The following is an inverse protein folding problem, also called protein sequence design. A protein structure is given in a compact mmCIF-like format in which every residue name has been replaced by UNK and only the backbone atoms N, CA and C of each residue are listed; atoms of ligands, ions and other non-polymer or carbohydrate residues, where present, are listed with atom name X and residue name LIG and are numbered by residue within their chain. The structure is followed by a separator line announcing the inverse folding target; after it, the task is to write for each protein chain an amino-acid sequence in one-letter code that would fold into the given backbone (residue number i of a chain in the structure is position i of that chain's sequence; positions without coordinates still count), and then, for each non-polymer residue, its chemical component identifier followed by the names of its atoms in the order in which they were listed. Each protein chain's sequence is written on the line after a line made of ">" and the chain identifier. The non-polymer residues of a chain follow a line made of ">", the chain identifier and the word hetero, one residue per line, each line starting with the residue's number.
data_IF_039272691877
#
_entry.id   IF_039272691877
#
_cell.length_a   1.000
_cell.length_b   1.000
_cell.length_c   1.000
_cell.angle_alpha   90.00
_cell.angle_beta   90.00
_cell.angle_gamma   90.00
#
_symmetry.space_group_name_H-M   'P 1'
#
loop_
_entity.id
_entity.type
_entity.pdbx_description
1 polymer ?
#
# COMPACT_ATOMS: atom_id res chain seq x y z
N UNK A 1 -6.37 3.44 -13.62
CA UNK A 1 -6.92 5.04 -13.11
C UNK A 1 -8.18 4.88 -12.77
N UNK A 2 -9.26 4.33 -14.18
CA UNK A 2 -10.56 5.07 -14.25
C UNK A 2 -11.27 4.41 -12.74
N UNK A 3 -11.01 2.41 -12.77
CA UNK A 3 -11.81 1.93 -11.90
C UNK A 3 -12.18 2.34 -10.60
N UNK A 4 -11.18 3.44 -9.55
CA UNK A 4 -11.37 4.12 -8.68
C UNK A 4 -12.40 5.50 -8.60
N UNK A 5 -13.17 5.71 -9.74
CA UNK A 5 -14.14 6.60 -10.44
C UNK A 5 -15.13 5.90 -10.16
N UNK A 6 -15.10 4.11 -10.26
CA UNK A 6 -16.29 3.12 -10.10
C UNK A 6 -17.17 3.54 -9.31
N UNK A 7 -18.61 3.28 -9.61
CA UNK A 7 -19.58 2.80 -8.18
C UNK A 7 -19.66 2.40 -7.26
N UNK A 8 -18.66 0.91 -7.95
CA UNK A 8 -17.95 -0.44 -7.42
C UNK A 8 -17.29 0.29 -6.02
N UNK A 9 -16.00 0.96 -6.46
CA UNK A 9 -14.87 1.20 -5.80
C UNK A 9 -15.70 2.16 -4.59
N UNK A 10 -16.44 3.06 -4.80
CA UNK A 10 -17.19 4.13 -3.87
C UNK A 10 -18.31 3.09 -3.10
N UNK A 11 -19.03 2.56 -3.17
CA UNK A 11 -19.41 1.43 -2.63
C UNK A 11 -18.99 0.59 -1.39
N UNK A 12 -17.48 -0.52 -2.16
CA UNK A 12 -16.63 -0.94 -1.26
C UNK A 12 -15.82 -0.15 -0.18
N UNK A 13 -15.47 1.05 -0.74
CA UNK A 13 -15.00 2.42 0.05
C UNK A 13 -15.79 3.07 1.17
N UNK A 14 -16.92 2.61 0.94
CA UNK A 14 -18.21 2.92 1.72
C UNK A 14 -18.23 2.25 3.03
N UNK A 15 -18.22 0.67 2.70
CA UNK A 15 -18.44 -0.21 3.44
C UNK A 15 -17.15 -0.51 4.62
N UNK A 16 -15.82 -0.25 3.55
CA UNK A 16 -14.30 -0.16 4.26
C UNK A 16 -14.68 1.01 5.69
N UNK A 17 -15.09 2.46 5.41
CA UNK A 17 -15.19 3.40 5.85
C UNK A 17 -15.88 2.95 7.19
N UNK A 18 -16.56 2.61 7.23
CA UNK A 18 -17.87 2.00 8.30
C UNK A 18 -17.04 1.17 9.66
N UNK A 19 -15.91 0.46 8.78
CA UNK A 19 -15.21 -0.62 9.49
C UNK A 19 -14.07 0.41 10.26
N UNK A 20 -13.36 1.12 9.48
CA UNK A 20 -12.34 1.95 10.04
C UNK A 20 -13.09 3.10 10.94
N UNK A 21 -13.90 3.71 11.17
CA UNK A 21 -14.80 4.66 12.01
C UNK A 21 -15.06 3.61 13.41
N UNK A 22 -15.44 2.14 13.42
CA UNK A 22 -15.43 1.16 14.15
C UNK A 22 -13.90 0.49 14.69
N UNK A 23 -13.05 1.06 14.33
CA UNK A 23 -11.40 0.62 14.48
C UNK A 23 -10.92 1.73 15.24
N UNK A 24 -11.07 2.56 14.89
CA UNK A 24 -10.43 3.69 15.43
C UNK A 24 -11.22 4.91 15.98
N UNK A 25 -10.83 5.48 17.25
CA UNK A 25 -11.69 6.08 17.91
C UNK A 25 -10.98 7.75 18.01
N UNK A 26 -12.21 8.77 17.47
CA UNK A 26 -11.15 10.20 17.83
C UNK A 26 -10.89 10.61 16.50
N UNK A 27 -11.16 9.68 15.22
CA UNK A 27 -10.62 10.15 13.73
C UNK A 27 -11.53 11.56 13.30
N UNK A 28 -10.74 12.52 12.97
CA UNK A 28 -11.51 13.69 11.93
C UNK A 28 -12.26 12.87 10.69
N UNK A 29 -12.73 13.48 10.22
CA UNK A 29 -13.59 12.68 8.62
C UNK A 29 -12.87 12.92 7.52
N UNK A 30 -11.23 13.53 7.75
CA UNK A 30 -10.40 13.56 6.41
C UNK A 30 -9.49 12.40 7.09
N UNK A 31 -9.05 12.67 8.22
CA UNK A 31 -8.81 11.04 8.71
C UNK A 31 -9.11 9.19 8.46
N UNK A 32 -10.72 9.68 8.40
CA UNK A 32 -11.12 8.28 8.34
C UNK A 32 -11.63 8.04 6.47
N UNK A 33 -11.41 9.54 5.84
CA UNK A 33 -11.69 9.44 4.14
C UNK A 33 -10.06 8.64 3.80
N UNK A 34 -8.94 9.37 4.36
CA UNK A 34 -7.32 9.12 4.12
C UNK A 34 -7.50 7.37 4.06
N UNK A 35 -7.86 6.97 5.28
CA UNK A 35 -7.72 5.83 5.88
C UNK A 35 -8.41 4.84 5.16
N UNK A 36 -9.39 5.09 4.51
CA UNK A 36 -10.42 4.23 3.46
C UNK A 36 -10.26 4.31 2.43
N UNK A 37 -9.20 5.28 1.58
CA UNK A 37 -8.83 5.32 0.54
C UNK A 37 -7.51 4.39 0.91
N UNK A 38 -7.03 4.13 1.61
CA UNK A 38 -5.60 3.30 1.81
C UNK A 38 -6.26 2.36 1.96
N UNK A 39 -7.39 1.55 3.09
CA UNK A 39 -7.44 0.36 3.21
C UNK A 39 -8.24 -0.09 1.97
N UNK A 40 -9.21 0.36 1.36
CA UNK A 40 -10.03 0.08 0.11
C UNK A 40 -8.94 -0.57 -1.22
N UNK A 41 -7.74 0.15 -0.92
CA UNK A 41 -6.57 -0.31 -2.30
C UNK A 41 -6.04 -1.33 -1.41
N UNK A 42 -5.56 -1.57 -0.46
CA UNK A 42 -5.13 -2.73 0.27
C UNK A 42 -6.09 -3.80 -0.05
N UNK A 43 -7.34 -3.86 0.20
CA UNK A 43 -8.22 -4.66 0.66
C UNK A 43 -8.25 -5.23 -1.27
N UNK A 44 -8.17 -4.13 -1.73
CA UNK A 44 -8.33 -4.98 -3.33
C UNK A 44 -7.40 -5.92 -3.53
N UNK A 45 -5.50 -5.64 -3.58
CA UNK A 45 -4.68 -6.22 -3.28
C UNK A 45 -4.83 -7.89 -2.58
N UNK A 46 -4.97 -7.32 -1.20
CA UNK A 46 -5.82 -8.60 -0.52
C UNK A 46 -6.45 -9.51 -1.02
N UNK A 47 -7.88 -8.87 -1.96
CA UNK A 47 -8.63 -10.25 -2.65
C UNK A 47 -7.90 -11.06 -3.27
N UNK A 48 -7.35 -10.07 -4.44
CA UNK A 48 -6.21 -10.19 -5.66
C UNK A 48 -5.38 -11.67 -4.99
N UNK A 49 -4.41 -11.19 -4.10
CA UNK A 49 -4.16 -12.65 -3.89
C UNK A 49 -4.53 -14.01 -2.97
N UNK A 50 -5.82 -13.75 -2.01
CA UNK A 50 -6.37 -14.24 -1.27
C UNK A 50 -6.97 -15.08 -2.79
N UNK A 51 -7.27 -14.93 -4.16
CA UNK A 51 -7.92 -15.35 -4.74
C UNK A 51 -7.18 -15.93 -5.74
N UNK A 52 -6.08 -15.45 -5.65
CA UNK A 52 -4.77 -16.17 -6.85
C UNK A 52 -4.91 -15.63 -8.13
N UNK A 53 -5.65 -14.02 -8.30
CA UNK A 53 -5.62 -13.65 -10.13
C UNK A 53 -4.90 -12.18 -9.95
N UNK A 54 -4.05 -11.65 -8.84
CA UNK A 54 -3.12 -10.54 -8.79
C UNK A 54 -2.67 -10.24 -9.93
N UNK A 55 -2.20 -11.40 -10.98
CA UNK A 55 -1.03 -11.07 -12.18
C UNK A 55 -2.02 -10.87 -13.50
N UNK A 56 -3.39 -11.18 -13.02
CA UNK A 56 -4.18 -10.38 -14.22
C UNK A 56 -4.35 -8.58 -14.69
N UNK A 57 -4.22 -8.30 -15.74
CA UNK A 57 -4.28 -6.77 -16.09
C UNK A 57 -5.37 -6.22 -15.45
N UNK A 58 -6.57 -6.60 -15.04
CA UNK A 58 -7.56 -6.21 -14.20
C UNK A 58 -8.08 -6.54 -12.82
N UNK A 59 -6.89 -7.29 -12.51
CA UNK A 59 -6.73 -7.32 -11.31
C UNK A 59 -7.58 -6.64 -10.25
N UNK A 60 -7.70 -5.24 -9.97
CA UNK A 60 -8.45 -4.30 -9.29
C UNK A 60 -9.84 -4.67 -10.14
N UNK A 61 -10.06 -4.34 -10.96
CA UNK A 61 -11.83 -4.51 -11.57
C UNK A 61 -12.10 -5.85 -11.08
N UNK A 62 -11.56 -7.20 -11.19
CA UNK A 62 -11.88 -8.19 -10.90
C UNK A 62 -11.97 -8.65 -9.38
N UNK A 63 -11.16 -7.44 -8.56
CA UNK A 63 -11.55 -7.56 -7.18
C UNK A 63 -12.51 -6.98 -6.51
N UNK A 64 -13.00 -5.46 -6.94
CA UNK A 64 -13.97 -4.92 -7.02
C UNK A 64 -15.39 -5.87 -7.46
N UNK A 65 -15.59 -6.57 -8.25
CA UNK A 65 -16.64 -6.87 -8.88
C UNK A 65 -16.85 -8.40 -7.78
N UNK A 66 -15.82 -9.42 -7.46
CA UNK A 66 -15.60 -10.04 -6.62
C UNK A 66 -16.48 -9.57 -5.17
N UNK A 67 -15.51 -8.50 -4.50
CA UNK A 67 -16.17 -8.11 -3.49
C UNK A 67 -18.08 -7.80 -3.40
N UNK A 68 -18.56 -6.98 -4.40
CA UNK A 68 -19.37 -7.20 -5.16
C UNK A 68 -20.14 -8.32 -5.02
N UNK A 69 -19.82 -8.95 -5.14
CA UNK A 69 -20.71 -10.17 -5.29
C UNK A 69 -20.65 -11.20 -4.03
N UNK A 70 -19.73 -11.29 -2.99
CA UNK A 70 -19.82 -11.65 -1.72
C UNK A 70 -20.61 -10.70 -1.19
N UNK A 71 -20.50 -9.52 -1.03
CA UNK A 71 -21.66 -8.87 -0.21
C UNK A 71 -22.89 -8.70 -0.69
N UNK A 72 -23.31 -9.51 -2.29
CA UNK A 72 -24.31 -10.15 -2.36
C UNK A 72 -25.12 -10.93 -2.47
N UNK A 73 -24.10 -11.45 -2.55
CA UNK A 73 -24.89 -13.81 -2.75
C UNK A 73 -24.02 -14.04 -1.15
N UNK A 74 -23.07 -13.50 -0.80
CA UNK A 74 -22.59 -14.20 0.25
C UNK A 74 -22.25 -13.15 1.69
N UNK A 75 -23.66 -12.83 2.25
CA UNK A 75 -22.51 -11.10 3.02
C UNK A 75 -22.63 -11.58 4.16
N UNK A 76 -22.79 -12.78 4.87
CA UNK A 76 -22.09 -13.20 6.25
C UNK A 76 -20.79 -13.09 5.87
N UNK A 77 -20.38 -14.08 5.12
CA UNK A 77 -19.15 -14.61 4.56
C UNK A 77 -18.45 -13.20 4.29
N UNK A 78 -18.84 -12.52 3.21
CA UNK A 78 -18.12 -11.09 2.84
C UNK A 78 -18.11 -10.41 4.72
N UNK A 79 -18.86 -10.15 5.33
CA UNK A 79 -18.69 -9.67 6.77
C UNK A 79 -17.81 -10.33 7.91
N UNK A 80 -17.48 -11.35 7.76
CA UNK A 80 -16.58 -12.26 8.41
C UNK A 80 -15.30 -11.61 8.07
N UNK A 81 -15.03 -12.25 6.65
CA UNK A 81 -13.71 -11.96 6.11
C UNK A 81 -13.39 -10.50 6.41
N UNK A 82 -14.20 -9.09 5.90
CA UNK A 82 -14.11 -8.29 6.18
C UNK A 82 -13.50 -7.65 7.39
N UNK A 83 -14.33 -8.26 8.32
CA UNK A 83 -14.01 -8.09 9.77
C UNK A 83 -12.87 -8.32 10.34
N UNK A 84 -12.12 -9.54 9.90
CA UNK A 84 -10.90 -10.53 10.06
C UNK A 84 -10.00 -9.71 9.59
N UNK A 85 -10.25 -9.26 8.13
CA UNK A 85 -9.10 -8.48 7.31
C UNK A 85 -8.79 -7.03 8.16
N UNK A 86 -9.79 -6.43 8.76
CA UNK A 86 -10.01 -4.89 8.75
C UNK A 86 -9.36 -5.07 10.62
N UNK A 87 -9.25 -6.00 11.15
CA UNK A 87 -8.96 -6.16 12.37
C UNK A 87 -6.67 -6.41 12.61
N UNK A 88 -6.64 -6.86 11.33
CA UNK A 88 -5.12 -7.37 11.07
C UNK A 88 -4.83 -6.08 10.32
N UNK A 89 -5.21 -5.24 9.49
CA UNK A 89 -5.00 -4.03 9.04
C UNK A 89 -4.77 -2.83 9.70
N UNK A 90 -5.87 -2.73 10.94
CA UNK A 90 -5.95 -1.63 11.95
C UNK A 90 -4.66 -2.19 12.89
N UNK A 91 -3.73 -3.26 12.76
CA UNK A 91 -3.18 -3.33 13.94
C UNK A 91 -1.89 -3.21 13.35
N UNK A 92 -1.75 -3.32 12.21
CA UNK A 92 -0.43 -3.08 11.07
C UNK A 92 -0.48 -1.69 10.52
N UNK A 93 -1.73 -1.05 10.63
CA UNK A 93 -1.53 0.67 10.70
C UNK A 93 -0.95 1.37 11.69
N UNK A 94 -1.47 1.09 12.79
CA UNK A 94 -0.74 1.34 13.87
C UNK A 94 0.61 1.13 14.37
N UNK A 95 1.08 0.21 13.61
CA UNK A 95 2.94 -0.40 14.09
C UNK A 95 3.18 0.56 13.09
N UNK A 96 2.38 1.02 11.74
CA UNK A 96 3.46 1.37 10.55
C UNK A 96 3.52 2.42 10.38
N UNK A 97 2.19 3.26 10.78
CA UNK A 97 2.46 4.74 10.45
C UNK A 97 2.54 5.52 11.79
N UNK A 98 3.67 6.73 11.53
CA UNK A 98 3.78 7.94 12.33
C UNK A 98 3.01 8.95 11.70
N UNK A 99 2.39 9.68 12.45
CA UNK A 99 1.50 10.42 12.00
C UNK A 99 2.44 12.03 12.86
N UNK A 100 3.18 12.99 11.31
CA UNK A 100 3.67 14.13 11.68
C UNK A 100 3.34 15.69 11.20
N UNK A 101 3.42 16.60 12.09
CA UNK A 101 3.04 18.31 11.10
C UNK A 101 4.04 18.56 10.29
N UNK A 102 4.84 18.23 10.63
CA UNK A 102 6.22 18.40 9.17
C UNK A 102 7.46 18.10 8.97
N UNK A 103 7.60 17.36 7.62
CA UNK A 103 8.42 16.36 7.10
C UNK A 103 9.66 16.59 7.75
N UNK A 104 10.58 15.25 8.08
CA UNK A 104 12.08 16.05 8.05
C UNK A 104 12.85 16.39 7.16
N UNK A 105 13.72 17.13 6.85
CA UNK A 105 14.46 17.36 5.83
C UNK A 105 15.40 16.48 5.34
N UNK A 106 16.37 16.18 6.40
CA UNK A 106 16.80 14.82 6.17
C UNK A 106 16.53 13.70 5.29
N UNK A 107 15.34 13.40 5.58
CA UNK A 107 14.75 12.13 5.12
C UNK A 107 14.34 12.88 3.83
N UNK A 108 13.41 13.63 3.79
CA UNK A 108 12.82 14.26 2.51
C UNK A 108 14.29 13.93 1.40
N UNK A 109 15.59 14.65 1.83
CA UNK A 109 16.62 14.57 0.48
C UNK A 109 16.93 13.50 0.31
N UNK A 110 17.10 12.44 1.37
CA UNK A 110 17.16 10.79 1.15
C UNK A 110 16.68 10.03 0.26
N UNK A 111 15.28 10.72 0.31
CA UNK A 111 14.13 10.07 -0.48
C UNK A 111 14.60 10.60 -1.97
N UNK A 112 14.40 12.06 -1.70
CA UNK A 112 15.12 12.51 -3.28
C UNK A 112 15.88 11.58 -4.00
N UNK A 113 16.70 11.63 -3.41
CA UNK A 113 18.23 11.21 -4.12
C UNK A 113 17.75 9.75 -4.58
N UNK A 114 17.29 8.51 -3.70
CA UNK A 114 16.64 7.61 -4.01
C UNK A 114 15.89 7.47 -5.27
N UNK A 115 15.10 8.54 -5.36
CA UNK A 115 14.06 8.59 -6.67
C UNK A 115 14.82 9.15 -7.79
N UNK A 116 15.90 10.34 -7.53
CA UNK A 116 16.90 10.86 -9.07
C UNK A 116 17.51 9.72 -9.23
N UNK A 117 17.84 8.69 -8.13
CA UNK A 117 19.31 7.60 -8.58
C UNK A 117 18.31 6.50 -9.30
N UNK A 118 16.49 6.49 -9.01
CA UNK A 118 15.99 4.51 -9.75
C UNK A 118 14.85 4.38 -10.73
N UNK A 119 14.29 6.52 -10.54
CA UNK A 119 13.46 6.56 -11.80
C UNK A 119 13.75 6.29 -13.10
N UNK A 120 14.96 6.82 -13.44
CA UNK A 120 15.42 6.43 -14.75
C UNK A 120 15.33 5.05 -15.19
N UNK A 121 15.93 3.99 -14.55
CA UNK A 121 16.15 2.71 -14.69
C UNK A 121 14.48 2.11 -14.39
N UNK A 122 13.74 1.94 -13.50
CA UNK A 122 12.68 1.39 -13.42
C UNK A 122 11.37 2.35 -14.67
N UNK A 123 11.93 3.52 -15.21
CA UNK A 123 11.05 3.83 -16.32
C UNK A 123 11.52 2.87 -17.88
N UNK A 124 13.10 2.99 -17.65
CA UNK A 124 13.36 2.00 -18.24
C UNK A 124 12.75 -0.14 -18.33
N UNK A 125 12.77 0.00 -17.53
CA UNK A 125 11.97 -1.31 -16.92
C UNK A 125 10.60 -1.59 -17.01
N UNK A 126 10.04 -0.91 -17.77
CA UNK A 126 8.56 -0.79 -17.11
C UNK A 126 7.84 -1.78 -16.30
N UNK A 127 7.59 -2.52 -17.87
CA UNK A 127 6.78 -4.24 -17.41
C UNK A 127 7.62 -5.21 -16.48
N UNK A 128 8.97 -5.58 -16.66
CA UNK A 128 9.50 -6.13 -15.51
C UNK A 128 9.32 -5.08 -13.98
N UNK A 129 9.30 -4.10 -13.49
CA UNK A 129 8.95 -3.56 -12.63
C UNK A 129 7.34 -3.59 -12.50
N UNK A 130 6.72 -3.27 -13.44
CA UNK A 130 5.21 -3.63 -12.27
C UNK A 130 4.98 -4.92 -12.38
N UNK A 131 5.65 -6.30 -12.89
CA UNK A 131 5.86 -7.69 -12.32
C UNK A 131 6.57 -7.70 -11.13
N UNK A 132 7.77 -7.02 -10.70
CA UNK A 132 8.26 -7.29 -9.98
C UNK A 132 7.68 -6.72 -8.53
N UNK A 133 6.69 -5.63 -8.29
CA UNK A 133 6.24 -4.68 -7.53
C UNK A 133 4.57 -5.74 -7.51
N UNK A 134 4.32 -6.77 -8.08
CA UNK A 134 2.96 -7.19 -7.86
C UNK A 134 3.78 -8.98 -7.63
N UNK A 135 4.87 -9.17 -7.35
CA UNK A 135 5.92 -9.82 -7.00
C UNK A 135 6.12 -9.50 -5.16
N UNK A 136 6.48 -8.17 -4.84
CA UNK A 136 6.09 -7.37 -3.75
C UNK A 136 5.24 -7.43 -2.81
N UNK A 137 3.89 -6.83 -3.36
CA UNK A 137 2.62 -6.83 -3.14
C UNK A 137 2.19 -8.47 -2.69
N UNK A 138 2.62 -9.11 -3.21
CA UNK A 138 1.40 -10.99 -3.13
C UNK A 138 2.54 -11.21 -2.27
N UNK A 139 3.79 -11.16 -1.93
CA UNK A 139 4.78 -11.43 -0.98
C UNK A 139 4.50 -11.02 0.49
N UNK A 140 4.69 -9.70 0.38
CA UNK A 140 3.69 -8.86 1.90
C UNK A 140 2.64 -9.11 2.17
N UNK A 141 1.56 -9.32 1.31
CA UNK A 141 0.30 -10.17 2.30
C UNK A 141 0.39 -11.27 2.33
N UNK A 142 1.01 -12.47 1.53
CA UNK A 142 1.54 -13.48 2.31
C UNK A 142 2.44 -14.05 4.08
N UNK A 143 3.02 -12.57 4.19
CA UNK A 143 3.59 -12.41 5.33
C UNK A 143 2.97 -12.02 6.48
N UNK A 144 1.60 -11.18 6.12
CA UNK A 144 0.38 -10.49 7.08
C UNK A 144 0.72 -9.41 6.68
N UNK A 145 1.73 -8.57 6.05
CA UNK A 145 1.55 -7.25 5.95
C UNK A 145 0.70 -6.85 5.02
N UNK A 146 -0.23 -6.30 5.09
CA UNK A 146 -1.83 -5.99 4.71
C UNK A 146 -2.07 -4.89 4.58
N UNK A 147 -1.43 -3.72 5.22
CA UNK A 147 -1.64 -1.81 4.98
C UNK A 147 0.00 -1.82 4.31
N UNK A 148 -0.64 -0.57 3.04
CA UNK A 148 0.53 0.11 2.61
C UNK A 148 0.75 -0.54 1.37
N UNK A 149 0.78 -1.52 1.04
CA UNK A 149 1.12 -2.85 0.24
C UNK A 149 1.94 -2.48 -0.97
N UNK A 150 1.28 -1.34 -1.73
CA UNK A 150 1.73 -0.68 -2.64
C UNK A 150 3.03 0.29 -2.67
N UNK A 151 2.79 0.49 -1.71
CA UNK A 151 3.75 1.56 -0.71
C UNK A 151 5.06 0.93 -0.38
N UNK A 152 4.71 0.19 0.43
CA UNK A 152 5.76 -0.66 0.70
C UNK A 152 6.77 -1.66 -0.40
N UNK A 153 5.69 -2.27 -1.38
CA UNK A 153 6.53 -3.20 -2.57
C UNK A 153 7.30 -2.29 -3.10
N UNK A 154 6.63 -0.69 -3.75
CA UNK A 154 7.32 0.04 -4.31
C UNK A 154 8.71 0.51 -3.57
N UNK A 155 8.75 0.88 -2.13
CA UNK A 155 9.97 1.13 -1.62
C UNK A 155 11.04 0.21 -1.62
N UNK A 156 10.25 -1.46 -1.29
CA UNK A 156 11.07 -2.40 -1.30
C UNK A 156 12.28 -2.68 -2.63
N UNK A 157 11.54 -2.32 -4.02
CA UNK A 157 11.91 -2.45 -5.38
C UNK A 157 12.78 -1.61 -5.31
N UNK A 158 12.59 -0.31 -4.95
CA UNK A 158 13.69 0.80 -5.22
C UNK A 158 14.83 1.05 -4.63
N UNK A 159 14.87 0.08 -3.26
CA UNK A 159 15.87 -0.25 -2.30
C UNK A 159 16.87 -1.05 -2.74
N UNK A 160 16.29 -1.94 -3.64
CA UNK A 160 16.84 -2.69 -4.06
C UNK A 160 17.61 -2.74 -5.72
N UNK A 161 16.82 -1.28 -6.06
CA UNK A 161 17.37 -1.21 -7.81
C UNK A 161 18.53 -0.44 -7.11
N UNK A 162 18.21 0.62 -5.89
CA UNK A 162 19.05 1.26 -5.72
C UNK A 162 20.60 0.86 -5.52
N UNK A 163 20.21 -0.33 -4.74
CA UNK A 163 21.78 -1.45 -4.40
C UNK A 163 22.62 -1.85 -5.57
N UNK A 164 21.78 -1.94 -6.86
CA UNK A 164 22.37 -2.19 -7.88
C UNK A 164 22.91 -0.97 -8.25
N UNK A 165 22.06 -0.01 -8.85
CA UNK A 165 22.87 1.55 -9.56
C UNK A 165 23.72 2.31 -8.25
N UNK A 166 23.97 2.13 -7.30
CA UNK A 166 24.78 2.90 -6.56
C UNK A 166 26.06 3.38 -7.25
N UNK A 167 26.75 2.56 -7.61
CA UNK A 167 28.19 2.59 -8.52
C UNK A 167 27.96 2.06 -9.51
N UNK A 168 27.14 2.15 -10.88
CA UNK A 168 26.80 2.23 -11.93
C UNK A 168 26.30 3.38 -12.65
N UNK A 169 26.33 3.29 -13.97
CA UNK A 169 25.26 4.08 -14.58
C UNK A 169 23.59 3.40 -14.72
N UNK A 170 22.80 4.23 -15.69
CA UNK A 170 21.49 3.60 -15.75
C UNK A 170 21.69 2.60 -16.35
N UNK A 171 22.32 2.60 -17.80
CA UNK A 171 22.58 1.81 -18.90
C UNK A 171 22.76 0.37 -18.16
N UNK A 172 23.89 0.47 -17.34
CA UNK A 172 24.99 -0.80 -17.34
C UNK A 172 24.13 -1.26 -15.97
N UNK A 173 23.05 -0.42 -15.14
CA UNK A 173 22.19 -1.43 -14.02
C UNK A 173 20.95 -1.96 -14.91
N UNK A 174 20.72 -1.18 -15.66
CA UNK A 174 18.66 -1.81 -16.36
C UNK A 174 19.78 -3.31 -16.88
N UNK A 175 21.11 -3.45 -17.73
CA UNK A 175 21.41 -4.53 -17.92
C UNK A 175 22.13 -5.61 -17.22
N UNK A 176 22.23 -5.03 -15.63
CA UNK A 176 22.35 -6.31 -14.99
C UNK A 176 20.91 -6.80 -14.32
N UNK A 177 20.36 -5.58 -14.18
CA UNK A 177 19.29 -6.21 -13.98
C UNK A 177 17.91 -7.14 -14.89
N UNK A 178 18.35 -6.58 -16.01
CA UNK A 178 17.57 -7.94 -17.25
C UNK A 178 18.56 -8.86 -17.48
N UNK A 179 19.62 -9.17 -17.11
CA UNK A 179 20.69 -10.31 -16.91
C UNK A 179 20.45 -11.29 -15.96
N UNK A 180 20.31 -10.40 -14.63
CA UNK A 180 20.57 -11.29 -13.52
C UNK A 180 18.82 -11.09 -12.77
N UNK A 181 17.82 -11.55 -13.24
CA UNK A 181 16.22 -11.26 -12.79
C UNK A 181 16.09 -11.98 -11.51
N UNK A 182 16.83 -13.53 -11.44
CA UNK A 182 16.89 -14.33 -9.84
C UNK A 182 17.60 -13.28 -8.67
N UNK A 183 18.81 -12.81 -9.36
CA UNK A 183 19.16 -11.60 -8.35
C UNK A 183 18.06 -10.82 -7.83
N UNK A 184 17.72 -10.08 -8.47
CA UNK A 184 16.59 -9.15 -7.95
C UNK A 184 15.49 -9.76 -6.98
N UNK A 185 15.06 -10.52 -7.59
CA UNK A 185 13.80 -11.21 -7.15
C UNK A 185 14.26 -12.10 -5.69
N UNK A 186 15.36 -12.50 -5.37
CA UNK A 186 16.18 -13.03 -3.83
C UNK A 186 16.67 -11.91 -3.14
N UNK A 187 16.89 -10.94 -3.72
CA UNK A 187 17.21 -9.52 -2.81
C UNK A 187 15.73 -8.57 -2.57
N UNK A 188 14.93 -9.26 -3.27
CA UNK A 188 13.04 -8.44 -3.04
C UNK A 188 12.56 -9.56 -1.83
N UNK A 189 12.82 -10.95 -2.05
CA UNK A 189 12.28 -11.51 -1.22
C UNK A 189 13.29 -11.05 0.52
N UNK A 190 14.49 -11.23 0.33
CA UNK A 190 14.89 -10.83 1.77
C UNK A 190 14.54 -9.21 1.90
N UNK A 191 13.92 -8.19 1.24
CA UNK A 191 14.00 -7.05 1.66
C UNK A 191 11.97 -7.38 2.50
N UNK A 192 11.57 -7.49 1.47
CA UNK A 192 10.02 -7.77 2.11
C UNK A 192 10.03 -8.78 3.36
N UNK A 193 10.70 -9.74 3.44
CA UNK A 193 11.08 -10.32 5.11
C UNK A 193 10.87 -9.81 5.90
N UNK A 194 12.45 -8.62 5.61
CA UNK A 194 12.61 -7.40 6.93
C UNK A 194 11.97 -6.81 7.24
N UNK A 195 11.50 -5.92 5.83
CA UNK A 195 10.09 -5.45 6.45
C UNK A 195 8.90 -5.81 7.35
N UNK A 196 8.56 -6.90 6.87
CA UNK A 196 7.18 -7.84 8.20
C UNK A 196 7.92 -8.31 9.07
N UNK A 197 9.03 -8.36 9.36
CA UNK A 197 9.78 -8.84 10.71
C UNK A 197 10.06 -7.29 11.53
N UNK A 198 9.87 -6.18 10.97
CA UNK A 198 10.09 -4.62 11.44
C UNK A 198 9.18 -4.29 12.33
N UNK A 199 9.68 -4.09 13.99
CA UNK A 199 8.71 -3.74 14.97
C UNK A 199 8.89 -1.83 14.85
N UNK A 200 7.90 -1.33 14.13
CA UNK A 200 7.77 -0.04 14.42
C UNK A 200 7.82 1.14 12.86
N UNK A 201 7.80 2.40 12.81
CA UNK A 201 7.37 3.06 11.71
C UNK A 201 7.86 2.77 10.47
N UNK A 202 7.05 2.61 9.18
CA UNK A 202 7.59 2.65 7.79
C UNK A 202 7.01 3.85 7.01
N UNK A 203 5.91 4.43 7.65
CA UNK A 203 5.52 4.89 6.82
C UNK A 203 4.70 6.26 7.82
N UNK A 204 5.21 7.28 7.34
CA UNK A 204 5.23 8.77 8.04
C UNK A 204 4.05 9.47 6.70
N UNK A 205 2.96 10.15 7.73
CA UNK A 205 2.10 10.70 7.00
C UNK A 205 1.76 11.74 7.67
N UNK A 206 1.63 12.96 6.78
CA UNK A 206 1.59 14.55 7.48
C UNK A 206 0.26 14.68 7.63
N UNK A 207 0.23 15.51 9.12
CA UNK A 207 -0.96 15.91 8.88
C UNK A 207 -1.24 17.37 9.18
N UNK A 208 -2.42 17.86 8.55
CA UNK A 208 -2.29 19.38 8.39
C UNK A 208 -2.41 19.97 9.55
N UNK A 209 -1.73 20.79 10.05
CA UNK A 209 -1.64 21.59 10.89
C UNK A 209 -3.30 22.09 11.38
N UNK A 210 -3.73 22.97 10.20
CA UNK A 210 -5.46 23.33 10.08
C UNK A 210 -6.03 22.12 11.17
N UNK A 211 -5.75 20.99 11.04
CA UNK A 211 -6.61 19.70 11.81
C UNK A 211 -6.70 20.24 13.24
N UNK A 212 -6.23 21.26 14.07
CA UNK A 212 -6.54 21.88 15.65
C UNK A 212 -7.34 22.93 15.84
N UNK A 213 -7.55 23.45 14.56
CA UNK A 213 -8.93 24.64 14.42
C UNK A 213 -10.53 24.18 14.23
N UNK A 214 -10.67 22.87 13.92
CA UNK A 214 -11.60 22.82 13.86
C UNK A 214 -12.02 21.79 15.11
N UNK A 215 -10.99 21.15 15.73
CA UNK A 215 -11.19 20.58 17.24
C UNK A 215 -11.74 21.58 18.13
N UNK A 216 -12.04 22.74 18.07
CA UNK A 216 -12.66 23.92 18.78
C UNK A 216 -13.62 24.42 18.90
N UNK A 217 -14.20 23.92 17.44
CA UNK A 217 -15.15 24.67 16.74
C UNK A 217 -16.32 23.47 16.80
N UNK A 218 -16.72 22.23 15.95
CA UNK A 218 -17.90 21.55 16.20
C UNK A 218 -17.64 20.09 16.93
N UNK A 219 -18.52 19.78 17.88
CA UNK A 219 -18.92 18.88 18.26
C UNK A 219 -20.01 18.04 17.51
N UNK A 220 -19.42 16.96 16.31
CA UNK A 220 -20.37 16.17 15.97
C UNK A 220 -21.15 15.83 16.91
N UNK A 221 -22.63 16.38 17.01
CA UNK A 221 -23.61 15.16 17.23
C UNK A 221 -24.09 14.31 16.23
N UNK A 222 -24.25 12.74 16.35
CA UNK A 222 -24.70 11.77 16.19
C UNK A 222 -26.06 11.63 15.85
#
# INVERSE_FOLDING_TARGET
>A
MEWKNSAAYSTLRSIVSHYIARSFTGLTQQEVEFMSDVATQDLINYLAVKYDFLYDPDYAYKSLVLASKLAEENPLEFDSTLSDWVEVWALKWRQRVKLVMSDDPENVKAVQRLEDKVSPILDSLSDEAMTLKKFAVGSLIRLGEVCFTNLMADMALKEVIYKVAINQSVDESVKFISSNPLFVVNELIRRVKEISQFKGNLVVVRVNPSFFQEARGEVVEW
#
